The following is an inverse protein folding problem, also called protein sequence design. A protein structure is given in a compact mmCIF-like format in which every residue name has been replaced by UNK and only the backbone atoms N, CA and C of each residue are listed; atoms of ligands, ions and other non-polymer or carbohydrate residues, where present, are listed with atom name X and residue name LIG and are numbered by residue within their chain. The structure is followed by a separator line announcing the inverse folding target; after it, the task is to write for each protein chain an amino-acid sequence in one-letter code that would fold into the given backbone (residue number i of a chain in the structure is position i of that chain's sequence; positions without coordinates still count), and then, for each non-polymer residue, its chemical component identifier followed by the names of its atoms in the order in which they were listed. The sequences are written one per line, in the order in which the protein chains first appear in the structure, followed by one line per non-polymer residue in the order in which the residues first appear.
data_IF_697314174373
#
_entry.id   IF_697314174373
#
_cell.length_a   1.000
_cell.length_b   1.000
_cell.length_c   1.000
_cell.angle_alpha   90.00
_cell.angle_beta   90.00
_cell.angle_gamma   90.00
#
_symmetry.space_group_name_H-M   'P 1'
#
loop_
_entity.id
_entity.type
_entity.pdbx_description
1 polymer ?
#
# COMPACT_ATOMS: atom_id res chain seq x y z
N UNK A 1 -23.92 -22.74 16.33
CA UNK A 1 -23.22 -22.02 17.02
C UNK A 1 -22.22 -21.97 15.51
N UNK A 2 -21.10 -21.25 15.33
CA UNK A 2 -20.60 -20.93 14.23
C UNK A 2 -19.46 -21.79 14.85
N UNK A 3 -19.09 -22.91 14.16
CA UNK A 3 -18.34 -24.01 14.18
C UNK A 3 -16.67 -24.31 13.92
N UNK A 4 -16.65 -23.39 12.13
CA UNK A 4 -15.17 -23.55 11.75
C UNK A 4 -14.59 -22.41 11.43
N UNK A 5 -14.97 -21.18 12.12
CA UNK A 5 -14.22 -19.62 12.39
C UNK A 5 -14.12 -18.99 13.76
N UNK A 6 -12.88 -18.48 14.10
CA UNK A 6 -13.09 -18.07 15.38
C UNK A 6 -12.72 -16.37 15.17
N UNK A 7 -13.29 -15.07 15.24
CA UNK A 7 -12.77 -14.27 14.74
C UNK A 7 -11.08 -13.80 15.83
N UNK A 8 -10.21 -13.39 15.42
CA UNK A 8 -8.82 -13.10 16.09
C UNK A 8 -8.78 -11.52 15.90
N UNK A 9 -9.13 -10.83 15.51
CA UNK A 9 -9.24 -9.31 15.26
C UNK A 9 -10.03 -8.71 13.88
N UNK A 10 -10.36 -7.46 14.34
CA UNK A 10 -10.57 -6.55 12.59
C UNK A 10 -10.49 -5.19 13.00
N UNK A 11 -10.10 -4.56 11.79
CA UNK A 11 -10.03 -3.03 11.41
C UNK A 11 -10.90 -2.72 10.31
N UNK A 12 -11.97 -1.82 10.99
CA UNK A 12 -12.86 -1.05 9.88
C UNK A 12 -12.24 0.36 9.85
N UNK A 13 -12.14 0.80 8.29
CA UNK A 13 -12.11 2.05 7.78
C UNK A 13 -12.76 2.73 7.05
N UNK A 14 -12.58 3.95 6.35
CA UNK A 14 -13.37 4.64 5.31
C UNK A 14 -12.11 5.29 4.52
N UNK A 15 -12.49 5.49 3.47
CA UNK A 15 -11.85 6.82 3.02
C UNK A 15 -12.67 8.18 2.63
N UNK A 16 -12.33 9.59 3.03
CA UNK A 16 -13.54 10.43 2.43
C UNK A 16 -13.84 11.08 1.19
N UNK A 17 -15.06 10.38 0.64
CA UNK A 17 -15.81 10.89 -0.23
C UNK A 17 -15.74 12.40 -0.92
N UNK A 18 -14.68 12.71 -1.74
CA UNK A 18 -14.76 14.10 -2.23
C UNK A 18 -15.35 14.40 -3.26
N UNK A 19 -16.09 15.41 -3.30
CA UNK A 19 -16.88 15.70 -4.35
C UNK A 19 -15.97 16.33 -5.67
N UNK A 20 -15.80 15.57 -6.89
CA UNK A 20 -14.64 15.95 -7.83
C UNK A 20 -14.62 16.98 -8.19
N UNK A 21 -13.44 18.04 -8.06
CA UNK A 21 -13.30 19.09 -8.65
C UNK A 21 -13.84 19.26 -10.22
N UNK A 22 -13.56 18.15 -11.05
CA UNK A 22 -14.03 18.37 -12.50
C UNK A 22 -14.61 16.86 -12.96
N UNK A 23 -15.53 16.80 -14.09
CA UNK A 23 -15.74 15.09 -14.06
C UNK A 23 -14.37 14.39 -14.79
N UNK A 24 -13.99 15.06 -14.64
CA UNK A 24 -12.44 14.01 -15.99
C UNK A 24 -11.39 14.00 -14.50
N UNK A 25 -11.59 15.06 -13.04
CA UNK A 25 -10.26 14.57 -12.12
C UNK A 25 -10.10 13.14 -11.26
N UNK A 26 -9.60 12.28 -11.38
CA UNK A 26 -9.13 10.92 -11.10
C UNK A 26 -8.40 11.51 -9.89
N UNK A 27 -9.40 11.97 -8.69
CA UNK A 27 -8.65 12.30 -7.25
C UNK A 27 -8.27 11.32 -6.46
N UNK A 28 -6.88 11.17 -6.03
CA UNK A 28 -6.63 9.93 -5.27
C UNK A 28 -7.41 10.63 -3.34
N UNK A 29 -7.85 9.07 -2.63
CA UNK A 29 -8.56 9.71 -1.85
C UNK A 29 -7.49 10.34 -0.56
N UNK A 30 -7.58 11.01 0.28
CA UNK A 30 -6.23 11.60 1.72
C UNK A 30 -6.28 10.68 2.62
N UNK A 31 -5.26 10.51 2.93
CA UNK A 31 -5.40 9.69 4.44
C UNK A 31 -5.69 11.04 5.39
N UNK A 32 -5.85 10.54 6.34
CA UNK A 32 -5.65 11.02 7.91
C UNK A 32 -4.32 12.06 8.42
N UNK A 33 -3.11 12.20 7.61
CA UNK A 33 -2.38 12.98 7.60
C UNK A 33 -2.78 14.36 6.66
N UNK A 34 -3.47 13.88 6.13
CA UNK A 34 -4.19 15.17 5.15
C UNK A 34 -3.42 15.16 3.68
N UNK A 35 -2.80 14.17 3.30
CA UNK A 35 -2.27 13.99 2.15
C UNK A 35 -3.47 13.29 1.43
N UNK A 36 -3.18 13.20 -0.26
CA UNK A 36 -3.35 12.45 -1.35
C UNK A 36 -2.85 11.09 -1.03
N UNK A 37 -3.58 10.07 -1.65
CA UNK A 37 -3.28 8.74 -0.67
C UNK A 37 -3.44 7.80 -2.21
N UNK A 38 -2.41 7.40 -3.02
CA UNK A 38 -2.51 6.62 -4.08
C UNK A 38 -2.23 7.04 -6.11
N UNK A 39 -1.69 8.90 -5.78
CA UNK A 39 -1.03 9.05 -6.92
C UNK A 39 -0.34 8.62 -8.18
N UNK A 40 0.47 7.46 -7.16
CA UNK A 40 1.57 7.16 -7.78
C UNK A 40 1.34 5.55 -7.84
N UNK A 41 0.04 5.23 -7.55
CA UNK A 41 -0.05 3.54 -7.57
C UNK A 41 -0.19 3.34 -9.20
N UNK A 42 0.30 1.73 -9.36
CA UNK A 42 0.42 1.61 -10.74
C UNK A 42 -0.80 1.04 -11.43
N UNK A 43 -1.73 1.52 -12.62
CA UNK A 43 -2.90 1.56 -13.25
C UNK A 43 -3.66 0.11 -13.31
N UNK A 44 -4.61 -0.09 -12.14
CA UNK A 44 -5.57 -0.88 -12.13
C UNK A 44 -5.99 -1.07 -13.47
N UNK A 45 -6.41 -0.55 -14.37
CA UNK A 45 -6.86 -0.93 -15.56
C UNK A 45 -6.46 -1.39 -16.57
N UNK A 46 -4.39 -1.24 -16.33
CA UNK A 46 -3.68 -1.93 -17.24
C UNK A 46 -3.61 -3.46 -17.05
N UNK A 47 -4.14 -4.57 -17.70
CA UNK A 47 -4.39 -5.86 -17.38
C UNK A 47 -2.63 -6.22 -17.69
N UNK A 48 -1.87 -5.47 -18.50
CA UNK A 48 -0.28 -5.87 -18.37
C UNK A 48 0.63 -5.97 -17.60
N UNK A 49 0.09 -4.50 -17.05
CA UNK A 49 0.45 -4.24 -16.03
C UNK A 49 0.49 -4.96 -14.99
N UNK A 50 -0.93 -5.10 -14.24
CA UNK A 50 -1.29 -5.78 -13.36
C UNK A 50 -0.66 -7.49 -13.23
N UNK A 51 -0.62 -7.90 -14.76
CA UNK A 51 0.27 -9.15 -14.55
C UNK A 51 1.04 -9.68 -14.96
N UNK A 52 2.23 -8.31 -14.24
CA UNK A 52 3.53 -7.89 -14.17
C UNK A 52 3.56 -7.69 -12.81
N UNK A 53 3.22 -7.09 -11.80
CA UNK A 53 3.09 -6.36 -10.58
C UNK A 53 2.03 -6.88 -9.64
N UNK A 54 1.08 -7.39 -9.89
CA UNK A 54 0.05 -7.90 -8.84
C UNK A 54 -0.03 -9.15 -8.41
N UNK A 55 -0.57 -9.52 -9.87
CA UNK A 55 -0.60 -11.73 -10.20
C UNK A 55 0.52 -12.08 -10.50
N UNK A 56 0.25 -13.19 -9.56
CA UNK A 56 1.22 -14.45 -9.92
C UNK A 56 0.96 -14.87 -11.31
N UNK A 57 1.84 -15.24 -11.84
CA UNK A 57 2.44 -15.53 -13.17
C UNK A 57 3.36 -16.76 -13.04
N UNK A 58 3.70 -17.46 -14.34
CA UNK A 58 4.72 -18.12 -14.79
C UNK A 58 6.22 -17.88 -14.36
N UNK A 59 6.47 -16.28 -14.31
CA UNK A 59 7.52 -15.88 -14.03
C UNK A 59 8.34 -15.77 -12.21
N UNK A 60 7.25 -15.88 -11.48
CA UNK A 60 7.39 -15.97 -9.91
C UNK A 60 7.88 -17.23 -9.43
N UNK A 61 7.99 -18.35 -9.85
CA UNK A 61 8.37 -19.78 -9.77
C UNK A 61 7.35 -19.94 -8.22
N UNK A 62 6.29 -19.73 -8.67
CA UNK A 62 5.73 -20.41 -7.56
C UNK A 62 4.80 -21.71 -7.75
N UNK A 63 4.09 -22.42 -6.98
CA UNK A 63 3.26 -23.63 -7.64
C UNK A 63 1.91 -23.11 -8.24
N UNK A 64 1.91 -24.26 -9.24
CA UNK A 64 0.58 -23.48 -10.25
C UNK A 64 -0.84 -23.37 -9.30
N UNK A 65 -0.98 -23.65 -8.32
CA UNK A 65 -2.31 -23.64 -7.70
C UNK A 65 -2.49 -21.81 -7.35
N UNK A 66 -1.63 -21.30 -7.27
CA UNK A 66 -0.67 -19.76 -6.63
C UNK A 66 -1.18 -18.73 -8.04
N UNK A 67 -1.19 -19.39 -9.30
CA UNK A 67 -1.05 -18.60 -10.24
C UNK A 67 -2.25 -17.92 -10.01
N UNK A 68 -2.28 -16.16 -10.64
CA UNK A 68 -3.61 -15.61 -10.49
C UNK A 68 -3.99 -15.20 -9.42
N UNK A 69 -3.02 -15.41 -8.15
CA UNK A 69 -3.26 -15.52 -6.43
C UNK A 69 -2.48 -14.06 -6.86
N UNK A 70 -2.49 -13.38 -5.56
CA UNK A 70 -1.77 -11.91 -4.96
C UNK A 70 -0.98 -12.29 -3.91
N UNK A 71 0.43 -12.31 -3.65
CA UNK A 71 0.60 -11.68 -2.28
C UNK A 71 0.02 -10.65 -1.77
N UNK A 72 -0.54 -10.37 -0.26
CA UNK A 72 -1.27 -9.21 0.41
C UNK A 72 -0.76 -8.95 1.84
N UNK A 73 -0.22 -7.55 1.67
CA UNK A 73 0.52 -7.19 3.02
C UNK A 73 -0.63 -6.57 3.75
N UNK A 74 -0.76 -6.81 5.43
CA UNK A 74 -2.04 -5.70 5.82
C UNK A 74 -0.91 -5.06 7.22
N UNK A 75 -0.98 -3.67 7.15
CA UNK A 75 -0.35 -3.50 8.35
C UNK A 75 -1.45 -2.00 8.69
N UNK A 76 -1.72 -2.28 10.56
CA UNK A 76 -2.43 -1.66 11.48
C UNK A 76 -1.56 -0.30 11.70
N UNK A 77 -1.38 1.09 11.22
CA UNK A 77 -0.31 1.99 11.34
C UNK A 77 -0.85 3.03 12.55
N UNK A 78 -0.80 3.50 13.75
CA UNK A 78 -1.13 4.70 14.23
C UNK A 78 -0.41 5.88 13.82
N UNK A 79 -1.49 6.96 13.55
CA UNK A 79 -0.72 8.43 13.58
C UNK A 79 -0.64 9.37 14.83
N UNK A 80 0.41 9.84 15.06
CA UNK A 80 0.30 10.81 16.03
C UNK A 80 -0.14 11.73 15.65
N UNK A 81 -1.69 12.28 15.66
CA UNK A 81 -2.09 13.24 14.35
C UNK A 81 -2.20 14.88 15.28
N UNK A 82 -1.88 14.46 16.32
CA UNK A 82 -2.45 16.36 16.87
C UNK A 82 -0.54 16.26 17.02
N UNK A 83 0.55 15.77 17.00
CA UNK A 83 2.02 16.34 16.82
C UNK A 83 1.77 16.46 15.15
N UNK A 84 1.43 15.69 14.36
CA UNK A 84 1.64 16.14 13.01
C UNK A 84 0.86 17.88 12.81
N UNK A 85 -0.56 17.70 13.59
CA UNK A 85 -1.12 18.82 12.90
C UNK A 85 -0.62 20.12 13.57
N UNK A 86 0.57 20.29 14.27
CA UNK A 86 1.34 21.28 15.15
C UNK A 86 2.59 21.28 14.39
N UNK A 87 3.48 20.35 13.04
CA UNK A 87 4.34 20.23 12.22
C UNK A 87 3.98 21.38 11.32
N UNK A 88 4.99 22.40 10.91
CA UNK A 88 5.20 23.31 10.31
C UNK A 88 4.61 22.40 8.60
N UNK A 89 3.95 23.19 7.65
CA UNK A 89 3.25 22.59 6.38
C UNK A 89 4.56 22.22 5.61
N UNK A 90 5.89 23.32 5.71
CA UNK A 90 6.59 22.84 4.83
C UNK A 90 7.60 21.76 5.09
N UNK A 91 7.71 21.38 6.48
CA UNK A 91 8.11 19.60 7.25
C UNK A 91 7.45 18.72 6.73
N UNK A 92 6.15 19.15 6.34
CA UNK A 92 5.26 17.67 6.72
C UNK A 92 5.17 17.87 5.05
N UNK A 93 5.68 18.70 3.99
CA UNK A 93 5.31 18.63 2.28
C UNK A 93 6.40 17.56 2.43
N UNK A 94 7.97 18.24 2.90
CA UNK A 94 9.10 17.54 3.16
C UNK A 94 9.16 16.14 3.18
N UNK A 95 8.67 15.41 4.01
CA UNK A 95 8.83 14.43 4.95
C UNK A 95 8.09 13.70 3.50
N UNK A 96 6.86 14.03 2.80
CA UNK A 96 6.05 13.09 2.25
C UNK A 96 6.89 12.57 1.17
N UNK A 97 7.52 14.14 0.61
CA UNK A 97 7.83 14.74 -0.74
C UNK A 97 6.76 15.27 -1.79
N UNK A 98 6.23 15.57 -1.52
CA UNK A 98 5.00 16.41 -2.41
C UNK A 98 3.68 17.35 -1.43
N UNK A 99 3.56 17.92 -2.65
CA UNK A 99 2.48 19.22 -2.13
C UNK A 99 1.28 18.93 -1.63
N UNK A 100 0.86 19.16 -0.23
CA UNK A 100 0.09 18.02 0.68
C UNK A 100 -1.44 18.84 0.08
N UNK A 101 -1.63 20.43 -0.50
CA UNK A 101 -2.75 20.62 -1.31
C UNK A 101 -3.35 20.14 -2.72
N UNK A 102 -2.23 20.13 -3.36
CA UNK A 102 -2.81 19.55 -4.49
C UNK A 102 -1.96 17.78 -4.97
N UNK A 103 -0.76 17.65 -4.03
CA UNK A 103 -0.90 16.11 -4.34
C UNK A 103 0.20 16.08 -5.65
N UNK A 104 0.72 17.27 -6.23
CA UNK A 104 2.04 17.33 -6.88
C UNK A 104 2.77 17.43 -6.26
N UNK A 105 4.38 16.52 -7.65
CA UNK A 105 5.55 16.54 -6.89
C UNK A 105 6.23 18.21 -6.69
N UNK A 106 7.29 17.92 -6.00
CA UNK A 106 7.50 19.82 -5.65
C UNK A 106 7.73 20.54 -7.35
N UNK A 107 8.74 19.49 -8.49
CA UNK A 107 9.00 20.16 -9.44
C UNK A 107 7.52 19.81 -10.58
N UNK A 108 6.17 19.88 -10.04
CA UNK A 108 5.30 19.39 -11.21
C UNK A 108 4.43 20.23 -10.98
N UNK A 109 2.82 20.00 -11.31
CA UNK A 109 2.03 21.36 -11.74
C UNK A 109 0.62 20.50 -11.80
N UNK A 110 0.36 18.81 -11.59
CA UNK A 110 -0.55 18.21 -10.98
C UNK A 110 -0.23 16.63 -10.21
N UNK A 111 -1.05 16.14 -9.72
CA UNK A 111 -1.03 14.94 -8.73
C UNK A 111 -0.49 13.64 -9.61
N UNK A 112 -1.02 14.05 -11.27
CA UNK A 112 -0.19 12.64 -11.70
C UNK A 112 0.95 12.86 -11.93
N UNK A 113 1.63 13.82 -12.10
CA UNK A 113 2.64 14.27 -12.62
C UNK A 113 3.79 13.41 -11.72
N UNK A 114 4.98 13.29 -12.38
CA UNK A 114 6.20 12.20 -11.90
C UNK A 114 7.74 13.10 -11.54
N UNK A 115 7.84 13.08 -10.36
CA UNK A 115 9.07 13.90 -9.55
C UNK A 115 10.14 13.09 -10.93
N UNK A 116 11.09 14.48 -11.47
CA UNK A 116 12.16 13.80 -12.13
C UNK A 116 13.45 14.12 -10.85
N UNK A 117 14.02 12.73 -10.58
CA UNK A 117 15.36 12.34 -9.86
C UNK A 117 16.29 12.76 -10.30
N UNK A 118 16.47 12.28 -11.63
CA UNK A 118 17.93 12.72 -12.21
C UNK A 118 18.20 14.08 -12.47
N UNK A 119 17.05 14.78 -12.72
CA UNK A 119 17.78 16.33 -12.37
C UNK A 119 17.47 17.24 -11.06
N UNK A 120 17.47 16.05 -9.99
CA UNK A 120 17.78 16.60 -8.29
C UNK A 120 18.45 15.10 -7.83
N UNK A 121 19.71 14.85 -8.57
CA UNK A 121 20.26 13.90 -7.59
C UNK A 121 20.98 14.23 -6.22
N UNK A 122 21.12 15.63 -5.64
CA UNK A 122 20.97 15.51 -4.19
C UNK A 122 20.03 16.04 -3.26
N UNK A 123 18.81 15.59 -4.24
CA UNK A 123 17.63 15.84 -3.39
C UNK A 123 17.21 17.32 -2.36
N UNK A 124 17.71 18.44 -3.38
CA UNK A 124 17.08 19.73 -3.52
C UNK A 124 15.72 20.23 -3.42
N UNK A 125 15.35 19.13 -4.26
CA UNK A 125 13.91 19.37 -4.75
C UNK A 125 13.05 18.79 -4.23
N UNK A 126 13.22 16.97 -4.13
CA UNK A 126 12.46 16.19 -3.66
C UNK A 126 13.57 15.75 -2.13
N UNK A 127 13.69 16.22 -1.29
CA UNK A 127 14.24 14.87 -0.04
C UNK A 127 14.58 13.63 -0.24
N UNK A 128 16.28 13.26 -0.22
CA UNK A 128 16.72 11.90 -0.80
C UNK A 128 16.10 11.26 0.26
N UNK A 129 15.33 11.22 1.64
CA UNK A 129 14.75 10.82 2.88
C UNK A 129 13.70 10.87 2.95
N UNK A 130 13.04 11.84 1.84
CA UNK A 130 11.32 11.91 1.68
C UNK A 130 10.67 10.60 1.50
N UNK A 131 9.51 9.75 1.78
CA UNK A 131 8.45 9.20 1.91
C UNK A 131 8.47 8.36 0.51
N UNK A 132 7.94 8.98 -0.53
CA UNK A 132 8.15 8.82 -1.57
C UNK A 132 9.68 8.59 -2.16
N UNK A 133 10.31 9.31 -2.33
CA UNK A 133 11.75 8.73 -3.12
C UNK A 133 12.10 7.91 -2.16
N UNK A 134 12.33 7.25 -1.12
CA UNK A 134 12.81 6.05 -0.23
C UNK A 134 11.82 4.97 -0.66
N UNK A 135 10.55 4.82 -1.04
CA UNK A 135 9.47 4.38 -1.48
C UNK A 135 9.47 3.93 -2.45
N UNK A 136 10.03 4.61 -3.65
CA UNK A 136 10.31 4.13 -5.32
C UNK A 136 11.30 5.31 -5.70
N UNK A 137 12.66 4.72 -5.60
CA UNK A 137 13.42 5.96 -6.13
C UNK A 137 13.51 5.99 -7.48
N UNK A 138 12.82 5.47 -8.44
CA UNK A 138 12.74 5.31 -10.14
C UNK A 138 13.85 5.39 -10.81
N UNK A 139 14.88 4.30 -9.73
CA UNK A 139 15.71 4.11 -11.26
C UNK A 139 15.40 2.56 -11.92
N UNK A 140 16.55 2.11 -12.57
CA UNK A 140 16.07 1.51 -13.39
C UNK A 140 15.59 0.09 -13.04
N UNK A 141 15.61 -0.06 -11.83
CA UNK A 141 15.05 -1.71 -11.25
C UNK A 141 13.47 -1.58 -10.53
N UNK A 142 13.25 0.09 -10.43
CA UNK A 142 12.02 0.44 -9.64
C UNK A 142 10.75 -0.54 -10.20
N UNK A 143 10.27 -0.88 -11.19
CA UNK A 143 9.04 -1.60 -12.02
C UNK A 143 9.28 -2.73 -10.63
N UNK A 144 10.48 -3.77 -10.59
CA UNK A 144 10.03 -4.75 -9.74
C UNK A 144 9.44 -5.03 -8.29
N UNK A 145 9.49 -3.48 -8.12
CA UNK A 145 9.11 -2.89 -6.57
C UNK A 145 8.27 -2.44 -6.22
N UNK A 146 7.06 -2.06 -7.63
CA UNK A 146 5.59 -1.55 -7.72
C UNK A 146 5.14 -2.30 -6.71
N UNK A 147 4.04 -1.97 -6.13
CA UNK A 147 2.97 -2.92 -5.12
C UNK A 147 1.85 -1.49 -5.64
N UNK A 148 0.62 -2.30 -5.87
CA UNK A 148 -1.01 -1.87 -5.37
C UNK A 148 -1.50 -1.51 -4.30
N UNK A 149 -1.25 -0.55 -3.67
CA UNK A 149 -2.03 0.23 -2.75
C UNK A 149 -3.13 0.31 -2.48
N UNK A 150 -3.98 -0.54 -1.63
CA UNK A 150 -5.60 0.13 -1.29
C UNK A 150 -5.72 0.50 0.09
N UNK A 151 -5.47 1.32 0.77
CA UNK A 151 -5.82 1.45 2.15
C UNK A 151 -7.23 2.41 2.47
N UNK A 152 -7.41 2.56 3.85
CA UNK A 152 -8.31 2.82 4.52
C UNK A 152 -8.27 3.58 5.74
N UNK A 153 -8.48 4.51 5.83
CA UNK A 153 -8.16 5.26 7.42
C UNK A 153 -9.33 4.69 8.36
N UNK A 154 -8.52 4.61 9.72
CA UNK A 154 -9.19 3.99 10.38
C UNK A 154 -9.57 5.11 11.88
N UNK A 155 -10.33 4.75 12.11
CA UNK A 155 -10.79 5.94 14.06
C UNK A 155 -10.92 4.99 14.87
N UNK A 156 -10.41 4.61 16.10
CA UNK A 156 -10.71 3.84 16.90
C UNK A 156 -11.43 4.32 18.13
N UNK A 157 -10.91 5.76 18.09
CA UNK A 157 -11.48 6.47 19.74
C UNK A 157 -10.33 7.10 20.02
N UNK A 158 -10.25 6.63 21.54
CA UNK A 158 -9.12 7.27 22.32
C UNK A 158 -8.51 7.03 23.31
N UNK A 159 -7.08 7.13 22.75
CA UNK A 159 -5.99 6.40 23.62
C UNK A 159 -6.45 6.59 25.11
N UNK A 160 -5.32 5.84 26.08
CA UNK A 160 -5.29 5.77 27.39
C UNK A 160 -4.78 7.19 27.73
N UNK A 161 -3.89 8.26 26.98
CA UNK A 161 -3.26 9.25 27.14
C UNK A 161 -3.89 10.13 26.53
N UNK A 162 -5.47 10.21 26.34
CA UNK A 162 -5.98 11.22 25.67
C UNK A 162 -6.08 11.65 24.12
N UNK A 163 -4.80 10.99 23.26
CA UNK A 163 -4.91 11.46 21.98
C UNK A 163 -5.88 10.23 21.40
N UNK A 164 -5.95 10.74 20.14
CA UNK A 164 -7.12 10.17 18.78
C UNK A 164 -6.38 8.89 18.54
N UNK A 165 -6.70 7.70 18.49
CA UNK A 165 -6.54 6.67 18.02
C UNK A 165 -6.57 6.42 16.69
N UNK A 166 -6.04 6.46 15.75
CA UNK A 166 -6.42 6.59 14.23
C UNK A 166 -5.10 6.76 13.49
N UNK A 167 -5.39 6.53 12.14
CA UNK A 167 -4.52 6.48 11.19
C UNK A 167 -4.84 5.64 9.92
N UNK A 168 -3.39 5.06 9.52
CA UNK A 168 -4.43 3.94 8.07
C UNK A 168 -4.00 2.64 8.17
N UNK A 169 -4.74 1.44 7.88
CA UNK A 169 -5.05 0.73 7.57
C UNK A 169 -4.58 0.36 6.13
N UNK A 170 -3.17 0.19 6.13
CA UNK A 170 -2.73 -0.12 5.14
C UNK A 170 -3.09 -1.28 4.14
N UNK A 171 -3.18 -1.83 3.19
CA UNK A 171 -3.42 -2.78 2.69
C UNK A 171 -2.65 -2.65 1.37
N UNK A 172 -1.49 -3.88 0.61
CA UNK A 172 -1.01 -3.83 -0.91
C UNK A 172 -0.71 -5.57 -1.34
N UNK A 173 -1.33 -4.83 -2.54
CA UNK A 173 -0.90 -6.48 -3.39
C UNK A 173 0.20 -6.73 -3.97
N UNK A 174 0.55 -7.63 -4.47
CA UNK A 174 1.72 -7.65 -5.34
C UNK A 174 2.14 -9.43 -5.80
N UNK A 175 2.79 -9.17 -6.76
CA UNK A 175 2.79 -10.35 -7.29
C UNK A 175 4.43 -11.31 -6.51
N UNK A 176 4.97 -10.63 -5.73
CA UNK A 176 5.94 -11.33 -5.06
C UNK A 176 6.20 -10.09 -3.86
N UNK A 177 6.06 -11.07 -2.37
CA UNK A 177 6.13 -10.32 -1.22
C UNK A 177 7.46 -9.83 -0.89
N UNK A 178 8.39 -10.50 -1.10
CA UNK A 178 9.78 -10.00 -0.84
C UNK A 178 10.20 -8.93 -1.67
N UNK A 179 10.13 -8.70 -3.24
CA UNK A 179 10.29 -7.71 -4.16
C UNK A 179 9.23 -6.90 -3.49
N UNK A 180 8.29 -6.60 -3.47
CA UNK A 180 6.87 -5.33 -3.18
C UNK A 180 7.31 -5.10 -2.03
N UNK A 181 6.19 -5.36 -1.50
CA UNK A 181 6.11 -4.62 0.55
C UNK A 181 7.25 -4.74 1.30
N UNK A 182 8.33 -5.57 1.36
CA UNK A 182 9.22 -6.04 2.66
C UNK A 182 10.39 -4.96 1.82
N UNK A 183 10.51 -5.17 0.39
CA UNK A 183 12.13 -4.28 -0.23
C UNK A 183 11.40 -2.60 -0.13
N UNK A 184 10.12 -1.96 -0.05
CA UNK A 184 9.89 -1.22 -0.12
C UNK A 184 10.06 -0.79 1.65
N UNK A 185 9.70 -1.15 2.15
CA UNK A 185 9.50 -1.29 3.77
C UNK A 185 10.97 -1.34 4.50
N UNK A 186 12.05 -2.11 4.05
CA UNK A 186 13.41 -1.94 3.59
C UNK A 186 13.86 -0.58 3.69
N UNK A 187 13.48 -0.26 2.47
CA UNK A 187 13.88 1.35 2.47
C UNK A 187 13.11 2.25 3.34
N UNK A 188 12.01 2.08 3.52
CA UNK A 188 11.53 3.38 4.56
C UNK A 188 11.90 2.78 5.70
N UNK A 189 12.86 2.12 6.36
CA UNK A 189 13.08 2.07 7.68
C UNK A 189 14.19 3.26 8.20
N UNK A 190 13.58 3.99 9.30
CA UNK A 190 14.18 5.31 9.39
C UNK A 190 13.84 6.46 9.06
N UNK A 191 12.78 6.33 7.89
CA UNK A 191 12.16 7.65 7.44
C UNK A 191 11.70 8.61 8.47
N UNK A 192 12.11 9.98 7.90
CA UNK A 192 11.35 10.95 8.85
C UNK A 192 10.20 10.74 9.39
N UNK A 193 9.39 10.32 8.71
CA UNK A 193 7.68 9.70 8.81
C UNK A 193 6.96 8.66 10.30
N UNK A 194 8.22 8.10 10.20
CA UNK A 194 8.48 7.34 11.69
C UNK A 194 8.05 7.83 13.27
N UNK A 195 8.56 9.39 12.78
CA UNK A 195 8.36 10.25 14.16
C UNK A 195 6.83 10.75 14.72
N UNK A 196 6.17 10.53 13.24
CA UNK A 196 4.42 10.31 13.26
C UNK A 196 3.41 8.94 13.12
N UNK A 197 4.37 7.77 13.04
CA UNK A 197 3.88 6.84 12.71
C UNK A 197 4.57 6.15 13.61
N UNK A 198 3.05 4.97 13.72
CA UNK A 198 4.08 4.12 14.78
C UNK A 198 2.77 2.40 13.99
N UNK A 199 3.72 1.75 13.57
CA UNK A 199 3.08 0.20 13.24
C UNK A 199 2.68 -0.44 14.52
N UNK A 200 1.49 -0.80 14.91
CA UNK A 200 0.65 -1.67 15.77
C UNK A 200 0.80 -3.26 15.23
N UNK A 201 0.62 -3.84 16.60
CA UNK A 201 0.14 -5.40 16.24
C UNK A 201 -1.25 -5.23 15.55
N UNK A 202 -1.67 -6.06 14.89
CA UNK A 202 -2.51 -6.79 14.12
C UNK A 202 -2.17 -6.01 12.41
N UNK A 203 -2.43 -6.88 11.78
CA UNK A 203 -2.54 -7.45 10.15
C UNK A 203 -1.06 -8.19 10.43
N UNK A 204 -0.77 -8.59 8.99
CA UNK A 204 0.12 -9.57 8.55
C UNK A 204 0.37 -9.86 7.33
N UNK A 205 1.16 -10.99 6.62
CA UNK A 205 1.05 -11.62 5.29
C UNK A 205 0.32 -12.41 5.24
N UNK A 206 -0.57 -12.48 4.00
CA UNK A 206 -1.27 -13.18 3.51
C UNK A 206 -1.35 -13.38 2.04
N UNK A 207 -2.11 -14.45 1.53
CA UNK A 207 -2.18 -14.89 0.19
C UNK A 207 -3.45 -14.63 -0.25
N UNK A 208 -3.96 -13.48 -1.04
CA UNK A 208 -5.04 -13.73 -1.60
C UNK A 208 -4.79 -14.92 -2.71
N UNK A 209 -5.94 -15.81 -2.27
CA UNK A 209 -6.27 -17.28 -3.73
C UNK A 209 -6.75 -16.56 -4.65
N UNK A 210 -6.73 -17.51 -5.93
CA UNK A 210 -7.37 -17.51 -7.11
C UNK A 210 -8.73 -17.03 -6.95
N UNK A 211 -8.95 -16.00 -8.36
CA UNK A 211 -10.51 -16.20 -8.54
C UNK A 211 -11.10 -17.78 -8.83
N UNK A 212 -12.51 -17.85 -8.66
CA UNK A 212 -13.39 -18.80 -8.95
C UNK A 212 -14.08 -18.81 -10.28
N UNK A 213 -13.95 -20.22 -11.04
CA UNK A 213 -13.73 -19.43 -12.51
C UNK A 213 -15.13 -19.89 -12.51
N UNK A 214 -16.03 -20.32 -12.43
CA UNK A 214 -17.48 -20.61 -12.41
C UNK A 214 -18.27 -21.18 -11.23
N UNK A 215 -19.99 -21.26 -11.42
CA UNK A 215 -20.43 -22.06 -10.24
C UNK A 215 -20.20 -23.78 -9.83
N UNK A 216 -19.09 -24.26 -10.37
CA UNK A 216 -18.64 -25.43 -10.04
C UNK A 216 -17.14 -25.67 -9.20
N UNK A 217 -16.63 -23.97 -8.98
CA UNK A 217 -15.40 -24.15 -8.53
C UNK A 217 -16.03 -23.67 -7.33
N UNK A 218 -14.48 -23.41 -6.95
CA UNK A 218 -14.98 -23.03 -5.22
C UNK A 218 -13.47 -22.27 -4.35
N UNK A 219 -13.41 -21.20 -4.30
CA UNK A 219 -11.82 -20.46 -3.49
C UNK A 219 -11.24 -21.64 -3.05
N UNK A 220 -10.06 -21.75 -2.99
CA UNK A 220 -9.12 -22.77 -2.28
C UNK A 220 -9.47 -24.57 -3.39
N UNK A 221 -9.96 -24.38 -3.95
CA UNK A 221 -10.02 -25.89 -4.59
C UNK A 221 -8.76 -26.56 -5.30
N UNK A 222 -8.16 -25.38 -5.98
CA UNK A 222 -6.58 -25.81 -6.98
C UNK A 222 -5.73 -26.06 -5.26
N UNK A 223 -5.32 -25.49 -4.10
CA UNK A 223 -4.60 -25.25 -3.55
C UNK A 223 -4.98 -26.97 -2.23
N UNK A 224 -6.23 -27.01 -2.23
CA UNK A 224 -6.68 -28.55 -1.15
C UNK A 224 -6.21 -29.66 -2.20
N UNK A 225 -6.65 -29.36 -3.67
CA UNK A 225 -6.04 -30.49 -4.64
C UNK A 225 -4.71 -30.91 -4.61
N UNK A 226 -4.01 -30.04 -4.68
CA UNK A 226 -2.46 -29.65 -5.06
C UNK A 226 -1.55 -30.51 -3.51
N UNK A 227 -2.50 -29.90 -2.15
CA UNK A 227 -2.28 -30.55 -1.16
C UNK A 227 -2.72 -32.01 -0.75
N UNK A 228 -3.10 -32.38 -1.97
CA UNK A 228 -3.99 -33.69 -1.27
C UNK A 228 -2.85 -35.05 -1.32
N UNK A 229 -3.29 -36.11 -0.66
CA UNK A 229 -2.18 -37.05 0.00
C UNK A 229 -1.65 -38.13 -1.10
N UNK A 230 -2.15 -37.92 -2.47
CA UNK A 230 -1.43 -38.38 -4.07
C UNK A 230 -0.24 -37.23 -3.99
N UNK A 231 0.15 -36.40 -3.49
CA UNK A 231 1.34 -35.32 -3.84
C UNK A 231 2.35 -35.11 -2.80
N UNK A 232 1.65 -36.03 -1.10
CA UNK A 232 2.55 -36.00 -0.31
C UNK A 232 3.73 -37.26 -0.39
N UNK A 233 4.02 -37.90 -0.70
CA UNK A 233 4.64 -39.09 -1.33
C UNK A 233 6.08 -38.47 -2.53
N UNK A 234 6.92 -37.01 -1.72
CA UNK A 234 8.45 -37.30 -2.55
C UNK A 234 9.20 -37.32 -1.39
#
# INVERSE_FOLDING_TARGET
MPDLLLVRWKQEGTVPVQPPHSPKAKESARNFLGFRDGSANPDPSDEALMNRIVWVGEKNAEPDWATNGSYMAVRIIRNFVERWDRTPLQEQEAIFGRRKDSGAPFDGKTETDVPNYAKDADGKITPLDSHIRLANPRDANAEQHLILRRPFNYSNGVSKSGQLDMGLLFIAYQADLEKGFITVQNRLNGEPLEEYLKPIGGGGYFFALPGVEDHKDYYARALLEASGPQNARG
#
